data_IF_032992855105
#
_entry.id   IF_032992855105
#
_cell.length_a   1.000
_cell.length_b   1.000
_cell.length_c   1.000
_cell.angle_alpha   90.00
_cell.angle_beta   90.00
_cell.angle_gamma   90.00
#
_symmetry.space_group_name_H-M   'P 1'
#
loop_
_entity.id
_entity.type
_entity.pdbx_description
1 polymer ?
#
# COMPACT_ATOMS: atom_id res chain seq x y z
N UNK A 1 0.52 -10.96 22.79
CA UNK A 1 1.67 -11.63 21.99
C UNK A 1 1.31 -10.89 20.86
N UNK A 2 2.39 -10.50 20.32
CA UNK A 2 2.59 -9.46 18.86
C UNK A 2 2.20 -9.87 17.97
N UNK A 3 1.26 -9.45 17.39
CA UNK A 3 0.32 -9.31 16.14
C UNK A 3 1.50 -8.99 14.65
N UNK A 4 2.51 -8.77 14.72
CA UNK A 4 3.70 -8.28 14.15
C UNK A 4 5.04 -8.55 14.41
N UNK A 5 5.37 -9.03 13.71
CA UNK A 5 6.79 -9.94 14.47
C UNK A 5 8.02 -9.55 13.15
N UNK A 6 8.96 -8.18 13.54
CA UNK A 6 9.79 -7.95 12.95
C UNK A 6 10.63 -9.29 12.15
N UNK A 7 10.71 -9.35 11.31
CA UNK A 7 11.48 -10.53 10.23
C UNK A 7 12.70 -10.40 9.83
N UNK A 8 14.01 -10.67 9.66
CA UNK A 8 14.78 -10.83 8.78
C UNK A 8 14.97 -10.35 7.03
N UNK A 9 13.58 -11.17 6.92
CA UNK A 9 13.29 -10.77 5.48
C UNK A 9 12.29 -9.74 5.47
N UNK A 10 12.52 -8.39 6.02
CA UNK A 10 11.91 -7.32 6.19
C UNK A 10 13.35 -6.58 6.26
N UNK A 11 14.30 -6.87 5.94
CA UNK A 11 15.09 -5.41 6.48
C UNK A 11 15.54 -5.30 4.50
N UNK A 12 16.06 -4.23 4.96
CA UNK A 12 16.40 -3.10 3.70
C UNK A 12 17.77 -3.47 3.59
N UNK A 13 18.70 -3.78 4.61
CA UNK A 13 20.28 -3.10 4.46
C UNK A 13 20.29 -2.05 4.79
N UNK A 14 20.01 -0.81 5.20
CA UNK A 14 19.88 0.53 5.20
C UNK A 14 19.48 0.43 6.36
N UNK A 15 20.21 0.87 7.90
CA UNK A 15 19.97 0.80 9.11
C UNK A 15 19.15 1.74 9.46
N UNK A 16 19.12 3.10 8.74
CA UNK A 16 18.37 4.39 9.14
C UNK A 16 16.98 3.85 8.57
N UNK A 17 16.57 3.39 7.93
CA UNK A 17 15.10 2.87 6.83
C UNK A 17 14.39 1.91 7.77
N UNK A 18 15.56 1.10 8.03
CA UNK A 18 14.92 -0.66 8.95
C UNK A 18 14.68 -0.26 10.06
N UNK A 19 15.40 0.39 10.89
CA UNK A 19 15.07 1.24 12.38
C UNK A 19 13.88 1.93 12.24
N UNK A 20 13.12 3.11 11.66
CA UNK A 20 11.92 3.35 11.35
C UNK A 20 10.84 2.38 11.50
N UNK A 21 10.94 1.22 9.56
CA UNK A 21 10.15 0.30 9.88
C UNK A 21 10.02 -0.33 11.06
N UNK A 22 11.06 -1.09 11.98
CA UNK A 22 10.67 -1.31 13.41
C UNK A 22 10.37 -0.61 14.59
N UNK A 23 10.42 0.62 14.12
CA UNK A 23 9.75 1.63 15.20
C UNK A 23 8.07 1.40 14.72
N UNK A 24 7.96 1.50 13.13
CA UNK A 24 6.22 1.85 13.04
C UNK A 24 5.31 0.28 13.62
N UNK A 25 6.66 -1.14 13.00
CA UNK A 25 5.79 -2.25 13.74
C UNK A 25 5.37 -2.29 15.04
N UNK A 26 6.30 -1.89 16.09
CA UNK A 26 6.28 -1.51 17.56
C UNK A 26 5.39 -0.82 17.73
N UNK A 27 5.09 0.60 16.91
CA UNK A 27 3.36 1.32 17.47
C UNK A 27 2.15 0.24 16.61
N UNK A 28 2.17 -0.41 15.54
CA UNK A 28 1.06 -1.20 15.17
C UNK A 28 0.74 -2.58 16.50
N UNK A 29 1.58 -2.54 17.25
CA UNK A 29 1.85 -4.11 17.72
C UNK A 29 1.75 -3.11 19.65
N UNK A 30 2.02 -1.71 19.79
CA UNK A 30 1.23 -1.02 20.54
C UNK A 30 -0.48 -0.84 20.55
N UNK A 31 -0.79 -0.86 19.54
CA UNK A 31 -2.32 -0.65 18.96
C UNK A 31 -3.01 -1.76 18.92
N UNK A 32 -2.45 -3.30 18.82
CA UNK A 32 -2.90 -4.26 18.85
C UNK A 32 -3.09 -4.84 20.44
N UNK A 33 -2.22 -4.78 21.23
CA UNK A 33 -2.13 -4.73 22.70
C UNK A 33 -3.04 -3.57 23.34
N UNK A 34 -3.50 -2.65 23.20
CA UNK A 34 -4.68 -1.30 23.20
C UNK A 34 -5.78 -2.55 23.32
N UNK A 35 -5.91 -2.82 21.90
CA UNK A 35 -7.10 -3.80 21.59
C UNK A 35 -7.60 -4.36 21.58
N UNK A 36 -6.69 -5.45 22.29
CA UNK A 36 -6.92 -6.76 22.35
C UNK A 36 -7.24 -6.77 24.45
N UNK A 37 -6.81 -5.40 24.95
CA UNK A 37 -6.83 -5.65 26.31
C UNK A 37 -7.84 -4.43 26.58
N UNK A 38 -8.83 -4.54 25.77
CA UNK A 38 -10.53 -3.60 25.61
C UNK A 38 -10.04 -2.27 26.27
N UNK A 39 -8.86 -1.29 25.42
CA UNK A 39 -8.33 0.24 26.38
C UNK A 39 -9.68 1.06 25.66
N UNK A 40 -9.69 2.30 26.20
CA UNK A 40 -10.70 2.83 26.09
C UNK A 40 -10.72 3.65 24.75
N UNK A 41 -11.46 3.76 23.58
CA UNK A 41 -11.29 4.66 22.12
C UNK A 41 -10.77 5.72 22.37
N UNK A 42 -10.63 6.63 22.97
CA UNK A 42 -9.33 7.66 23.34
C UNK A 42 -8.25 7.24 22.75
N UNK A 43 -7.91 6.02 24.01
CA UNK A 43 -6.75 5.59 24.33
C UNK A 43 -6.17 5.19 22.88
N UNK A 44 -6.70 4.02 21.99
CA UNK A 44 -6.64 3.88 20.63
C UNK A 44 -6.60 4.51 19.52
N UNK A 45 -7.36 5.61 19.45
CA UNK A 45 -7.26 6.67 19.02
C UNK A 45 -6.08 8.13 19.04
N UNK A 46 -5.24 7.44 20.24
CA UNK A 46 -3.97 8.52 20.32
C UNK A 46 -2.51 8.00 19.77
N UNK A 47 -2.61 6.57 19.87
CA UNK A 47 -2.17 6.08 19.51
C UNK A 47 -1.92 6.07 17.95
N UNK A 48 -3.00 5.81 17.74
CA UNK A 48 -3.32 5.48 15.78
C UNK A 48 -2.78 6.38 15.58
N UNK A 49 -3.10 7.91 15.83
CA UNK A 49 -2.96 9.30 15.76
C UNK A 49 -1.34 9.70 15.34
N UNK A 50 -0.63 9.06 16.64
CA UNK A 50 0.83 8.72 16.54
C UNK A 50 1.37 7.78 15.72
N UNK A 51 0.95 6.97 15.04
CA UNK A 51 1.37 5.96 13.89
C UNK A 51 0.98 6.40 12.34
N UNK A 52 0.02 7.55 12.64
CA UNK A 52 -0.38 8.03 11.17
C UNK A 52 0.77 9.30 11.26
N UNK A 53 1.17 10.46 11.75
CA UNK A 53 2.23 11.51 12.17
C UNK A 53 3.77 10.41 11.62
N UNK A 54 3.86 9.60 12.41
CA UNK A 54 5.27 8.40 12.39
C UNK A 54 5.73 7.83 11.10
N UNK A 55 4.23 7.59 10.56
CA UNK A 55 3.97 6.99 9.22
C UNK A 55 4.11 7.96 8.36
N UNK A 56 3.90 9.60 8.08
CA UNK A 56 4.20 10.64 7.49
C UNK A 56 5.93 11.23 7.43
N UNK A 57 5.71 11.20 8.42
CA UNK A 57 7.38 11.40 9.02
C UNK A 57 8.66 10.46 7.92
N UNK A 58 8.36 8.89 7.99
CA UNK A 58 8.73 8.00 7.48
C UNK A 58 9.04 8.04 5.86
N UNK A 59 7.76 8.20 5.30
CA UNK A 59 7.60 8.37 4.33
C UNK A 59 8.41 9.89 3.55
N UNK A 60 8.55 11.33 3.85
CA UNK A 60 9.58 12.35 4.19
C UNK A 60 10.70 12.34 4.20
N UNK A 61 11.18 11.22 4.81
CA UNK A 61 12.33 10.76 4.82
C UNK A 61 12.84 10.04 3.86
N UNK A 62 12.22 9.54 3.36
CA UNK A 62 12.30 7.84 1.75
C UNK A 62 12.50 9.14 1.00
N UNK A 63 11.15 9.71 0.84
CA UNK A 63 10.68 11.16 -0.53
C UNK A 63 11.89 11.49 -0.47
N UNK A 64 12.60 12.35 0.24
CA UNK A 64 13.99 12.99 0.72
C UNK A 64 15.20 12.38 0.09
N UNK A 65 15.35 10.75 0.34
CA UNK A 65 16.25 10.29 -0.22
C UNK A 65 16.18 9.67 -1.94
N UNK A 66 14.87 10.16 -2.51
CA UNK A 66 14.41 9.10 -3.61
C UNK A 66 14.71 11.06 -4.33
N UNK A 67 15.05 11.75 -4.24
CA UNK A 67 15.14 13.13 -4.41
C UNK A 67 17.17 13.38 -4.45
N UNK A 68 17.47 13.10 -3.08
CA UNK A 68 19.04 13.23 -3.02
C UNK A 68 19.64 11.94 -4.19
N UNK A 69 19.91 11.21 -3.84
CA UNK A 69 20.03 9.94 -4.92
C UNK A 69 19.56 9.83 -5.86
N UNK A 70 19.01 10.59 -6.71
CA UNK A 70 18.17 10.91 -8.47
C UNK A 70 17.76 9.35 -8.61
N UNK A 71 17.05 8.90 -7.73
CA UNK A 71 15.97 7.99 -7.74
C UNK A 71 15.31 7.89 -9.61
N UNK A 72 15.16 6.84 -10.00
CA UNK A 72 14.52 6.63 -11.61
C UNK A 72 13.01 7.98 -10.81
N UNK A 73 12.54 8.77 -12.18
CA UNK A 73 11.49 9.38 -11.93
C UNK A 73 10.78 8.70 -12.15
N UNK A 74 10.16 7.57 -12.99
CA UNK A 74 8.58 6.86 -12.92
C UNK A 74 8.93 5.77 -11.70
N UNK A 75 9.89 5.64 -11.13
CA UNK A 75 9.82 4.68 -9.72
C UNK A 75 9.03 5.68 -8.51
N UNK A 76 9.82 7.21 -8.43
CA UNK A 76 9.94 7.86 -7.42
C UNK A 76 8.19 8.24 -7.61
N UNK A 77 7.59 8.27 -8.69
CA UNK A 77 6.13 9.12 -8.33
C UNK A 77 5.16 7.68 -8.52
N UNK A 78 5.77 6.53 -8.60
CA UNK A 78 4.46 5.51 -8.37
C UNK A 78 4.67 5.07 -6.78
N UNK A 79 6.19 5.34 -6.22
CA UNK A 79 6.14 5.60 -4.66
C UNK A 79 5.80 6.36 -4.02
N UNK A 80 5.55 7.30 -4.61
CA UNK A 80 5.37 8.86 -4.33
C UNK A 80 2.95 8.48 -4.15
N UNK A 81 2.81 7.92 -5.16
CA UNK A 81 1.76 7.58 -5.21
C UNK A 81 1.35 6.25 -4.34
N UNK A 82 1.91 5.71 -3.87
CA UNK A 82 1.51 4.43 -3.01
C UNK A 82 1.38 4.99 -1.69
N UNK A 83 2.57 6.27 -0.93
CA UNK A 83 2.23 6.56 -0.07
C UNK A 83 1.35 7.65 0.29
N UNK A 84 0.67 8.24 -1.01
CA UNK A 84 -0.47 9.57 -1.13
C UNK A 84 -1.37 8.48 -0.58
N UNK A 85 -1.91 7.55 -1.80
CA UNK A 85 -2.71 6.59 -1.46
C UNK A 85 -3.07 5.89 -0.28
N UNK A 86 -2.29 5.69 0.69
CA UNK A 86 -2.18 5.29 2.19
C UNK A 86 -2.66 6.19 3.00
N UNK A 87 -2.23 7.59 3.33
CA UNK A 87 -2.62 8.30 3.62
C UNK A 87 -3.77 8.88 3.65
N UNK A 88 -4.53 8.82 2.63
CA UNK A 88 -5.49 8.92 2.35
C UNK A 88 -6.61 8.04 3.06
N UNK A 89 -5.80 6.91 2.86
CA UNK A 89 -6.62 5.69 3.50
C UNK A 89 -6.79 5.74 5.03
N UNK A 90 -5.77 6.17 5.52
CA UNK A 90 -5.53 6.51 6.67
C UNK A 90 -5.87 7.35 7.52
N UNK A 91 -6.63 8.98 6.73
CA UNK A 91 -7.48 9.84 7.06
C UNK A 91 -8.68 9.31 6.92
N UNK A 92 -9.06 8.88 5.98
CA UNK A 92 -10.38 8.34 6.16
C UNK A 92 -10.81 7.50 7.47
N UNK A 93 -10.03 6.42 7.94
CA UNK A 93 -10.10 5.96 9.05
C UNK A 93 -9.55 6.52 10.38
N UNK A 94 -9.27 7.55 10.24
CA UNK A 94 -9.09 8.59 11.81
C UNK A 94 -10.25 8.79 11.62
N UNK A 95 -11.22 9.95 10.25
CA UNK A 95 -12.44 10.45 10.48
C UNK A 95 -13.52 9.24 10.95
N UNK A 96 -13.59 8.52 10.35
CA UNK A 96 -14.64 7.14 10.28
C UNK A 96 -14.55 5.94 11.88
N UNK A 97 -13.16 5.68 12.11
CA UNK A 97 -12.95 5.26 12.93
C UNK A 97 -13.57 4.98 14.53
N UNK A 98 -14.70 4.63 15.10
CA UNK A 98 -15.15 5.11 16.46
C UNK A 98 -14.31 4.27 17.14
N UNK A 99 -13.89 3.26 16.77
CA UNK A 99 -12.92 2.18 18.02
C UNK A 99 -13.87 1.84 19.22
N UNK A 100 -14.90 1.64 18.92
CA UNK A 100 -16.36 1.66 19.76
C UNK A 100 -16.00 -0.24 19.46
N UNK A 101 -15.90 -0.77 18.90
CA UNK A 101 -15.61 -2.29 19.44
C UNK A 101 -14.43 -2.95 18.90
N UNK A 102 -13.70 -3.89 19.33
CA UNK A 102 -13.07 -4.92 18.83
C UNK A 102 -12.31 -5.18 17.66
N UNK A 103 -13.36 -5.56 16.77
CA UNK A 103 -13.85 -5.76 15.66
C UNK A 103 -13.22 -4.86 14.43
N UNK A 104 -13.65 -3.37 14.83
CA UNK A 104 -13.20 -1.99 14.33
C UNK A 104 -11.55 -2.03 14.25
N UNK A 105 -10.90 -2.50 15.57
CA UNK A 105 -9.61 -2.15 16.01
C UNK A 105 -8.72 -3.04 15.17
N UNK A 106 -9.48 -4.49 14.90
CA UNK A 106 -8.66 -5.67 14.58
C UNK A 106 -8.68 -5.23 12.79
N UNK A 107 -9.77 -4.82 12.25
CA UNK A 107 -10.13 -4.60 10.60
C UNK A 107 -8.97 -3.68 10.43
N UNK A 108 -8.53 -2.78 11.30
CA UNK A 108 -7.51 -1.30 11.08
C UNK A 108 -6.00 -2.09 10.91
N UNK A 109 -5.59 -3.25 12.26
CA UNK A 109 -4.45 -3.55 12.68
C UNK A 109 -4.34 -4.61 11.55
N UNK A 110 -5.32 -5.17 10.27
CA UNK A 110 -5.09 -5.90 9.51
C UNK A 110 -4.64 -5.37 8.04
N UNK A 111 -5.23 -3.90 8.08
CA UNK A 111 -5.12 -3.09 7.02
C UNK A 111 -3.45 -2.44 7.07
N UNK A 112 -3.44 -1.94 8.38
CA UNK A 112 -1.51 -1.30 8.86
C UNK A 112 -0.71 -2.78 8.17
N UNK A 113 -0.70 -3.65 9.07
CA UNK A 113 0.10 -5.18 9.04
C UNK A 113 -0.14 -5.41 7.66
N UNK A 114 -0.69 -5.27 6.32
CA UNK A 114 -1.12 -6.08 5.29
C UNK A 114 -0.11 -4.73 4.45
N UNK A 115 -0.83 -3.80 4.85
CA UNK A 115 0.14 -2.92 3.77
C UNK A 115 1.66 -2.50 3.86
N UNK A 116 2.34 -2.41 5.35
CA UNK A 116 3.85 -2.18 5.65
C UNK A 116 4.04 -3.20 5.24
N UNK A 117 3.92 -4.61 5.32
CA UNK A 117 4.82 -5.80 4.94
C UNK A 117 4.63 -5.40 3.45
N UNK A 118 4.15 -5.18 2.73
CA UNK A 118 3.43 -5.75 1.05
C UNK A 118 4.43 -4.53 1.07
N UNK A 119 4.61 -2.57 1.37
CA UNK A 119 5.34 -2.03 0.94
C UNK A 119 6.39 -2.21 1.02
N UNK A 120 6.80 -2.89 1.90
CA UNK A 120 9.06 -2.77 2.67
C UNK A 120 9.11 -4.13 1.34
N UNK A 121 8.42 -4.41 1.39
CA UNK A 121 9.29 -6.30 0.34
C UNK A 121 9.01 -5.92 -0.33
N UNK A 122 8.10 -4.99 -1.65
CA UNK A 122 8.17 -4.35 -2.78
C UNK A 122 8.76 -3.53 -3.28
N UNK A 123 8.51 -1.95 -2.56
CA UNK A 123 8.95 -0.89 -2.97
C UNK A 123 10.16 -0.59 -2.39
N UNK A 124 10.19 -0.51 -1.06
CA UNK A 124 11.03 0.08 -0.23
C UNK A 124 12.52 -0.70 -0.39
N UNK A 125 12.34 -2.11 -0.56
CA UNK A 125 13.74 -2.69 -1.08
C UNK A 125 14.13 -2.22 -2.23
N UNK A 126 13.42 -1.89 -3.03
CA UNK A 126 13.95 -1.45 -4.85
C UNK A 126 14.35 -0.27 -4.61
N UNK A 127 14.28 0.81 -3.49
CA UNK A 127 14.34 2.30 -3.16
C UNK A 127 15.99 1.53 -2.46
N UNK A 128 15.97 0.94 -1.57
CA UNK A 128 17.27 0.26 -0.57
C UNK A 128 18.44 0.00 -1.42
N UNK A 129 17.94 -0.56 -2.64
CA UNK A 129 19.12 -1.05 -3.84
C UNK A 129 19.55 -0.46 -4.80
N UNK A 130 18.85 0.47 -5.20
CA UNK A 130 19.15 1.68 -5.74
C UNK A 130 19.83 2.73 -4.78
N UNK A 131 19.64 2.49 -3.22
CA UNK A 131 20.43 3.50 -2.73
C UNK A 131 21.96 2.83 -2.54
N UNK A 132 21.61 1.61 -1.99
CA UNK A 132 22.75 0.95 -1.99
C UNK A 132 23.80 0.75 -3.41
N UNK A 133 23.53 0.79 -4.16
CA UNK A 133 24.16 0.98 -5.57
C UNK A 133 24.87 2.63 -5.83
N UNK A 134 24.17 3.49 -5.36
CA UNK A 134 24.77 4.78 -5.44
C UNK A 134 25.41 5.15 -4.30
N UNK A 135 25.14 4.75 -2.99
CA UNK A 135 26.22 5.34 -2.29
C UNK A 135 27.18 4.69 -2.12
N UNK A 136 28.15 3.60 -2.96
CA UNK A 136 28.62 3.00 -3.42
C UNK A 136 29.37 3.86 -4.42
N UNK A 137 28.57 4.32 -5.37
CA UNK A 137 29.40 5.44 -6.59
C UNK A 137 29.35 6.80 -5.96
N UNK A 138 28.44 7.51 -4.92
CA UNK A 138 29.19 8.51 -4.43
C UNK A 138 30.23 8.30 -3.34
N UNK A 139 30.84 7.34 -2.59
CA UNK A 139 31.90 7.18 -2.70
C UNK A 139 32.63 6.77 -3.20
N UNK A 140 32.69 6.28 -4.37
CA UNK A 140 33.49 5.88 -5.51
C UNK A 140 33.74 7.94 -6.18
N UNK A 141 32.75 8.38 -6.29
CA UNK A 141 32.63 9.45 -7.07
C UNK A 141 33.94 10.75 -6.51
N UNK A 142 33.15 10.61 -4.96
CA UNK A 142 33.90 12.03 -4.37
C UNK A 142 35.71 11.72 -4.01
N UNK A 143 35.81 9.88 -3.99
CA UNK A 143 36.96 9.27 -4.19
C UNK A 143 37.66 9.56 -5.41
N UNK A 144 36.97 9.96 -6.59
CA UNK A 144 37.77 9.92 -7.82
C UNK A 144 37.74 11.70 -8.02
N UNK A 145 37.02 12.32 -7.67
CA UNK A 145 37.13 13.87 -7.44
C UNK A 145 38.71 14.20 -6.62
N UNK A 146 39.57 13.21 -5.64
CA UNK A 146 40.41 13.90 -5.07
C UNK A 146 41.74 12.98 -5.68
N UNK A 147 42.21 14.08 -6.31
CA UNK A 147 43.82 13.61 -7.33
C UNK A 147 44.60 12.77 -5.84
N UNK A 148 44.79 11.76 -5.84
CA UNK A 148 46.33 11.15 -5.88
C UNK A 148 46.94 9.84 -6.50
N UNK A 149 47.14 8.82 -7.06
CA UNK A 149 48.12 7.92 -7.26
C UNK A 149 47.76 6.60 -6.92
N UNK A 150 47.90 5.45 -8.17
CA UNK A 150 47.99 4.25 -7.93
C UNK A 150 48.68 3.29 -6.80
N UNK A 151 48.68 2.64 -6.15
CA UNK A 151 48.95 1.01 -5.93
C UNK A 151 47.79 0.08 -6.09
N UNK A 152 48.87 -0.41 -6.69
CA UNK A 152 48.68 -1.71 -7.32
C UNK A 152 48.87 -2.78 -6.18
N UNK A 153 47.70 -3.65 -6.03
CA UNK A 153 48.69 -4.87 -5.51
C UNK A 153 47.20 -6.57 -5.68
N UNK A 154 46.89 -6.62 -6.72
CA UNK A 154 46.05 -7.71 -7.20
C UNK A 154 45.76 -9.08 -6.49
N UNK A 155 44.88 -9.97 -6.69
CA UNK A 155 44.67 -11.44 -6.94
C UNK A 155 42.88 -11.32 -6.91
N UNK A 156 42.61 -11.29 -7.98
CA UNK A 156 41.95 -12.22 -9.19
C UNK A 156 41.68 -13.69 -8.00
N UNK A 157 40.16 -14.15 -7.93
CA UNK A 157 39.37 -15.16 -7.57
C UNK A 157 38.31 -14.80 -8.15
N UNK A 158 37.88 -15.37 -9.53
CA UNK A 158 36.50 -15.95 -9.61
C UNK A 158 35.41 -14.96 -9.91
N UNK A 159 35.83 -13.50 -10.80
CA UNK A 159 34.65 -12.66 -11.65
C UNK A 159 33.30 -13.57 -12.35
N UNK A 160 33.96 -14.84 -12.73
CA UNK A 160 33.13 -16.05 -13.79
C UNK A 160 32.08 -16.40 -12.54
N UNK A 161 31.74 -16.46 -11.47
CA UNK A 161 30.91 -16.63 -10.44
C UNK A 161 30.30 -16.34 -10.30
N UNK A 162 30.78 -14.72 -9.78
CA UNK A 162 29.93 -13.40 -9.37
C UNK A 162 29.28 -13.31 -10.72
N UNK A 163 29.58 -13.38 -11.78
CA UNK A 163 28.66 -12.82 -13.06
C UNK A 163 27.52 -13.80 -13.08
N UNK A 164 28.04 -15.44 -13.09
CA UNK A 164 26.57 -16.34 -13.10
C UNK A 164 25.84 -16.26 -12.15
N UNK A 165 26.35 -15.54 -11.07
CA UNK A 165 25.14 -15.24 -9.90
C UNK A 165 24.12 -14.27 -10.11
N UNK A 166 24.91 -13.27 -10.42
CA UNK A 166 24.21 -11.84 -11.27
C UNK A 166 23.23 -12.59 -12.10
N UNK A 167 23.29 -13.48 -13.48
CA UNK A 167 22.83 -13.58 -14.24
C UNK A 167 21.61 -14.74 -13.87
N UNK A 168 21.82 -15.26 -12.62
CA UNK A 168 21.12 -16.24 -12.01
C UNK A 168 19.67 -15.61 -11.23
N UNK A 169 20.22 -14.27 -10.78
CA UNK A 169 19.32 -13.73 -9.83
C UNK A 169 18.61 -13.02 -10.33
N UNK A 170 18.76 -12.32 -12.03
CA UNK A 170 18.17 -11.30 -12.70
C UNK A 170 17.71 -12.47 -13.66
N UNK A 171 17.76 -13.47 -13.56
CA UNK A 171 16.72 -14.70 -14.40
C UNK A 171 15.85 -15.01 -13.70
N UNK A 172 15.86 -15.25 -12.38
CA UNK A 172 15.26 -15.58 -11.36
C UNK A 172 13.77 -14.26 -10.92
N UNK A 173 15.03 -13.50 -11.11
CA UNK A 173 13.77 -12.20 -10.55
C UNK A 173 12.53 -12.21 -12.12
N UNK A 174 13.10 -12.04 -13.02
CA UNK A 174 12.27 -11.86 -14.43
C UNK A 174 11.57 -12.95 -14.19
N UNK A 175 11.64 -14.16 -13.61
CA UNK A 175 10.66 -15.28 -13.61
C UNK A 175 9.50 -15.04 -12.67
N UNK A 176 9.95 -14.57 -11.45
CA UNK A 176 9.24 -14.42 -10.44
C UNK A 176 8.18 -12.65 -10.62
N UNK A 177 9.25 -12.12 -11.48
CA UNK A 177 7.56 -11.04 -11.44
C UNK A 177 7.21 -11.51 -12.97
N UNK A 178 7.50 -12.35 -13.81
CA UNK A 178 6.14 -13.03 -15.08
C UNK A 178 5.24 -13.60 -13.93
N UNK A 179 5.16 -14.48 -13.17
CA UNK A 179 4.66 -15.19 -12.30
C UNK A 179 4.07 -14.42 -11.18
N UNK A 180 4.22 -13.04 -10.79
CA UNK A 180 3.61 -12.28 -10.10
C UNK A 180 2.63 -11.48 -10.84
N UNK A 181 2.99 -10.51 -12.22
CA UNK A 181 2.29 -10.49 -13.31
C UNK A 181 1.20 -11.19 -13.96
N UNK A 182 1.22 -12.90 -14.01
CA UNK A 182 0.21 -13.46 -14.34
C UNK A 182 -0.58 -13.52 -13.35
N UNK A 183 -0.22 -13.89 -11.97
CA UNK A 183 -1.27 -14.00 -10.87
C UNK A 183 -2.23 -12.53 -10.92
N UNK A 184 -1.37 -11.53 -10.72
CA UNK A 184 -2.58 -10.19 -10.72
C UNK A 184 -3.15 -10.35 -11.96
N UNK A 185 -3.04 -10.47 -13.36
CA UNK A 185 -3.98 -10.36 -14.04
C UNK A 185 -4.89 -11.30 -13.73
N UNK A 186 -4.71 -12.85 -13.45
CA UNK A 186 -5.69 -13.82 -13.55
C UNK A 186 -6.39 -13.04 -11.87
N UNK A 187 -5.96 -12.25 -11.04
CA UNK A 187 -6.56 -11.62 -9.96
C UNK A 187 -8.03 -10.24 -10.44
N UNK A 188 -6.97 -9.97 -11.73
CA UNK A 188 -7.92 -8.38 -12.16
C UNK A 188 -9.39 -9.15 -13.18
N UNK A 189 -8.69 -10.45 -13.80
CA UNK A 189 -9.81 -11.32 -14.33
C UNK A 189 -11.17 -11.92 -13.66
N UNK A 190 -10.71 -11.95 -12.12
CA UNK A 190 -11.69 -12.65 -11.33
C UNK A 190 -12.09 -11.42 -10.53
N UNK A 191 -11.84 -10.57 -10.14
CA UNK A 191 -11.96 -9.17 -10.14
C UNK A 191 -12.31 -8.29 -10.95
N UNK A 192 -13.63 -8.25 -11.24
CA UNK A 192 -13.73 -7.00 -12.27
C UNK A 192 -13.74 -5.73 -12.15
N UNK A 193 -13.57 -4.54 -12.66
CA UNK A 193 -12.83 -3.69 -12.83
C UNK A 193 -14.07 -2.71 -12.62
N UNK A 194 -12.93 -1.67 -11.40
CA UNK A 194 -14.48 -0.55 -11.07
C UNK A 194 -15.03 0.09 -11.67
N UNK A 195 -14.71 0.21 -12.51
CA UNK A 195 -15.86 0.87 -13.82
C UNK A 195 -16.69 -0.23 -14.11
N UNK A 196 -16.43 -1.48 -14.45
CA UNK A 196 -17.15 -2.45 -14.79
C UNK A 196 -18.62 -2.63 -13.62
N UNK A 197 -17.81 -2.61 -12.35
CA UNK A 197 -19.33 -2.45 -11.47
C UNK A 197 -19.46 -1.57 -11.25
N UNK A 198 -19.39 -0.36 -11.34
CA UNK A 198 -19.95 1.48 -11.63
C UNK A 198 -21.13 1.14 -13.08
N UNK A 199 -20.80 0.01 -14.16
CA UNK A 199 -21.46 0.20 -14.76
C UNK A 199 -22.87 -0.69 -14.37
N UNK A 200 -22.64 -1.81 -13.78
CA UNK A 200 -23.48 -2.72 -13.18
C UNK A 200 -24.60 -2.14 -12.40
N UNK A 201 -23.99 -1.49 -11.24
CA UNK A 201 -24.69 -0.53 -10.71
C UNK A 201 -25.88 0.61 -11.21
N UNK A 202 -24.76 1.36 -12.54
CA UNK A 202 -25.79 2.07 -13.33
C UNK A 202 -27.02 1.71 -13.95
N UNK A 203 -26.57 0.56 -14.25
CA UNK A 203 -27.67 -0.15 -14.86
C UNK A 203 -29.08 -0.94 -14.28
N UNK A 204 -28.72 -1.48 -12.91
CA UNK A 204 -29.86 -1.70 -12.10
C UNK A 204 -30.31 -0.74 -11.42
N UNK A 205 -29.59 0.81 -11.19
CA UNK A 205 -30.36 1.78 -10.54
C UNK A 205 -31.44 2.21 -12.13
N UNK A 206 -31.33 1.80 -13.28
CA UNK A 206 -31.91 2.63 -14.34
C UNK A 206 -33.62 1.72 -14.75
N UNK A 207 -33.14 0.24 -14.23
CA UNK A 207 -33.81 -0.49 -14.42
C UNK A 207 -34.75 -0.23 -13.09
N UNK A 208 -34.12 -0.52 -11.90
CA UNK A 208 -35.26 0.05 -10.78
C UNK A 208 -36.09 1.85 -11.07
N UNK A 209 -36.01 2.21 -11.60
CA UNK A 209 -36.24 3.37 -12.26
C UNK A 209 -37.36 3.42 -12.85
N UNK A 210 -37.29 2.68 -13.66
CA UNK A 210 -38.05 2.00 -14.94
C UNK A 210 -39.35 1.67 -14.33
N UNK A 211 -39.11 0.89 -13.29
CA UNK A 211 -40.34 0.11 -12.33
C UNK A 211 -40.71 1.20 -11.73
N UNK A 212 -40.26 2.01 -11.30
CA UNK A 212 -41.08 2.89 -9.92
C UNK A 212 -42.07 3.64 -11.24
N UNK A 213 -41.44 4.12 -12.21
CA UNK A 213 -42.53 4.60 -13.46
C UNK A 213 -43.60 4.05 -13.51
N UNK A 214 -43.16 2.52 -13.71
CA UNK A 214 -44.37 1.73 -14.21
C UNK A 214 -45.56 1.49 -13.14
N UNK A 215 -44.60 1.31 -12.26
CA UNK A 215 -46.14 1.34 -10.63
C UNK A 215 -46.81 2.28 -10.65
N UNK A 216 -46.08 3.40 -10.66
CA UNK A 216 -46.81 5.09 -10.44
C UNK A 216 -47.63 5.61 -11.84
N UNK A 217 -47.03 4.66 -12.97
CA UNK A 217 -48.31 4.69 -13.99
C UNK A 217 -49.52 4.00 -13.88
N UNK A 218 -49.54 3.04 -13.03
CA UNK A 218 -49.82 1.83 -12.81
C UNK A 218 -51.26 1.89 -11.71
N UNK A 219 -51.01 2.91 -10.72
CA UNK A 219 -51.42 3.59 -9.71
C UNK A 219 -52.35 4.79 -10.27
N UNK A 220 -52.07 5.16 -11.29
CA UNK A 220 -52.74 6.38 -11.70
C UNK A 220 -53.81 5.72 -12.25
N UNK A 221 -53.62 4.79 -13.38
CA UNK A 221 -54.84 4.30 -14.49
C UNK A 221 -55.51 3.33 -13.08
N UNK A 222 -54.87 3.22 -12.26
CA UNK A 222 -56.23 2.46 -11.03
C UNK A 222 -56.87 3.75 -10.11
N UNK A 223 -56.56 4.49 -9.92
CA UNK A 223 -57.20 5.98 -9.37
C UNK A 223 -58.26 6.43 -10.47
N UNK A 224 -58.06 6.12 -11.77
CA UNK A 224 -58.86 6.57 -12.73
C UNK A 224 -59.86 5.93 -12.90
N UNK A 225 -59.80 4.43 -12.70
CA UNK A 225 -61.19 3.45 -13.00
C UNK A 225 -61.57 3.70 -11.76
N UNK A 226 -61.39 3.84 -10.79
CA UNK A 226 -62.39 3.85 -9.27
C UNK A 226 -63.17 5.55 -9.23
N UNK A 227 -62.81 6.26 -9.73
CA UNK A 227 -63.19 7.61 -10.38
C UNK A 227 -64.18 7.25 -11.43
N UNK A 228 -64.63 6.30 -12.23
CA UNK A 228 -65.33 5.97 -13.38
C UNK A 228 -66.42 5.11 -12.88
N UNK A 229 -66.49 4.67 -11.53
CA UNK A 229 -67.00 3.66 -10.94
C UNK A 229 -68.47 4.17 -10.25
N UNK A 230 -68.50 4.88 -10.16
CA UNK A 230 -70.02 5.58 -9.63
C UNK A 230 -71.06 6.22 -10.90
N UNK A 231 -71.84 5.10 -10.81
CA UNK A 231 -73.45 5.79 -11.52
C UNK A 231 -74.33 6.70 -10.98
N UNK A 232 -74.72 7.35 -11.26
CA UNK A 232 -75.81 8.51 -10.27
C UNK A 232 -76.71 7.89 -10.61
N UNK A 233 -77.19 7.67 -9.30
CA UNK A 233 -78.84 6.55 -9.29
C UNK A 233 -79.85 7.61 -10.28
#
# INVERSE_FOLDING_TARGET
MAIFEWQPAYATGIPKIDQQHKRLVAMINELDDAVHNHASPDHMRAIFEDLFEYTRYHFQMEESLMEEFTYDTACTERHKAQHQRFVNELTSVAESASFATKADGQIILAFLTNWLINHICKVDRKLADHLIDHAHVDFLEKSLNEETTPTDHGQTADHQIVDQVIEFDAQFGATVQDLMDSLNQILDDLTPPETEVKSRIQNVNSQLKALDNAINSLSASAKSLKGKSTPET
#
